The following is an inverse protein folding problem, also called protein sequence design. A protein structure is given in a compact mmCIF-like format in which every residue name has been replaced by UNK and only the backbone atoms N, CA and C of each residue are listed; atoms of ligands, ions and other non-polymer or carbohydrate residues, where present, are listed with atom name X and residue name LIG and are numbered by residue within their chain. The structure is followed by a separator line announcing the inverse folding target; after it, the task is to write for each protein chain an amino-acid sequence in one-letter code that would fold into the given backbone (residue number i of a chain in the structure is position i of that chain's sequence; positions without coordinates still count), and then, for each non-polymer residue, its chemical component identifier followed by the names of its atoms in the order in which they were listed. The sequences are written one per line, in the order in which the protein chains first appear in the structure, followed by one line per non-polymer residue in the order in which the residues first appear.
data_IF_910411838989
#
_entry.id   IF_910411838989
#
_cell.length_a   1.000
_cell.length_b   1.000
_cell.length_c   1.000
_cell.angle_alpha   90.00
_cell.angle_beta   90.00
_cell.angle_gamma   90.00
#
_symmetry.space_group_name_H-M   'P 1'
#
loop_
_entity.id
_entity.type
_entity.pdbx_description
1 polymer ?
#
# COMPACT_ATOMS: atom_id res chain seq x y z
N UNK A 1 55.55 -29.76 60.30
CA UNK A 1 54.30 -28.91 60.56
C UNK A 1 53.01 -29.32 59.67
N UNK A 2 52.08 -29.58 60.27
CA UNK A 2 50.23 -30.02 59.46
C UNK A 2 49.66 -29.18 58.74
N UNK A 3 49.48 -30.68 57.52
CA UNK A 3 48.45 -30.24 56.63
C UNK A 3 47.60 -29.01 56.47
N UNK A 4 47.41 -28.88 55.03
CA UNK A 4 45.62 -28.67 54.34
C UNK A 4 45.43 -29.22 52.66
N UNK A 5 44.87 -30.41 53.06
CA UNK A 5 43.20 -30.37 52.21
C UNK A 5 43.09 -29.85 51.17
N UNK A 6 42.61 -30.61 49.82
CA UNK A 6 41.53 -30.72 49.48
C UNK A 6 41.42 -31.79 47.91
N UNK A 7 40.20 -32.54 48.26
CA UNK A 7 39.93 -33.34 47.48
C UNK A 7 39.09 -32.68 46.21
N UNK A 8 39.23 -33.19 44.83
CA UNK A 8 37.85 -32.80 44.24
C UNK A 8 38.64 -33.97 42.77
N UNK A 9 37.61 -35.07 43.00
CA UNK A 9 36.84 -35.92 42.73
C UNK A 9 36.52 -36.17 40.97
N UNK A 10 37.03 -36.68 40.76
CA UNK A 10 37.19 -37.45 38.75
C UNK A 10 35.78 -36.74 38.59
N UNK A 11 35.54 -35.73 37.53
CA UNK A 11 34.71 -35.27 36.79
C UNK A 11 34.78 -36.48 35.63
N UNK A 12 33.14 -37.37 35.74
CA UNK A 12 32.33 -37.68 34.32
C UNK A 12 31.86 -37.31 33.74
N UNK A 13 32.34 -36.89 32.61
CA UNK A 13 31.60 -35.51 31.27
C UNK A 13 30.58 -36.53 31.16
N UNK A 14 29.50 -35.99 31.74
CA UNK A 14 27.71 -36.80 31.44
C UNK A 14 27.61 -36.12 30.07
N UNK A 15 28.18 -36.99 28.48
CA UNK A 15 27.36 -36.76 27.84
C UNK A 15 26.07 -36.65 27.81
N UNK A 16 25.29 -35.71 27.94
CA UNK A 16 23.51 -35.72 27.72
C UNK A 16 23.54 -35.57 26.45
N UNK A 17 23.50 -37.24 25.86
CA UNK A 17 22.65 -37.51 24.32
C UNK A 17 21.35 -37.27 25.21
N UNK A 18 21.39 -35.85 24.31
CA UNK A 18 19.40 -35.83 23.80
C UNK A 18 18.99 -36.97 22.88
N UNK A 19 18.25 -38.10 23.47
CA UNK A 19 17.64 -39.14 22.27
C UNK A 19 16.67 -38.63 21.39
N UNK A 20 16.78 -37.38 20.97
CA UNK A 20 15.53 -37.00 20.09
C UNK A 20 14.67 -38.03 19.99
N UNK A 21 12.70 -38.11 19.95
CA UNK A 21 12.37 -39.23 19.00
C UNK A 21 11.90 -38.52 17.88
N UNK A 22 11.85 -39.47 17.23
CA UNK A 22 11.13 -39.01 15.94
C UNK A 22 9.76 -38.08 15.32
N UNK A 23 9.13 -37.84 16.61
CA UNK A 23 8.08 -37.11 16.26
C UNK A 23 8.64 -35.61 16.87
N UNK A 24 9.79 -35.50 17.49
CA UNK A 24 9.95 -33.91 17.49
C UNK A 24 11.09 -33.64 16.80
N UNK A 25 11.64 -35.07 15.78
CA UNK A 25 12.72 -34.30 14.41
C UNK A 25 11.48 -34.19 13.49
N UNK A 26 10.21 -34.52 13.18
CA UNK A 26 9.26 -33.87 12.32
C UNK A 26 8.87 -32.95 12.89
N UNK A 27 8.48 -32.57 13.97
CA UNK A 27 8.23 -30.86 14.74
C UNK A 27 9.19 -29.97 14.50
N UNK A 28 10.71 -30.18 14.52
CA UNK A 28 11.66 -29.40 14.48
C UNK A 28 11.92 -29.09 12.87
N UNK A 29 11.49 -29.80 11.63
CA UNK A 29 11.70 -29.88 9.89
C UNK A 29 10.47 -29.05 9.65
N UNK A 30 9.11 -29.21 10.37
CA UNK A 30 8.42 -28.23 9.81
C UNK A 30 8.46 -27.10 10.78
N UNK A 31 9.04 -26.65 11.33
CA UNK A 31 9.24 -25.04 11.86
C UNK A 31 10.11 -24.57 11.08
N UNK A 32 11.55 -25.22 11.30
CA UNK A 32 12.12 -24.69 9.92
C UNK A 32 11.98 -24.58 8.22
N UNK A 33 11.01 -25.74 7.91
CA UNK A 33 10.03 -25.26 6.71
C UNK A 33 9.65 -23.60 6.50
N UNK A 34 8.79 -23.54 8.01
CA UNK A 34 8.45 -22.36 7.98
C UNK A 34 9.02 -21.66 7.77
N UNK A 35 9.73 -21.25 8.96
CA UNK A 35 10.76 -20.10 8.80
C UNK A 35 11.53 -20.01 7.58
N UNK A 36 11.83 -20.58 6.66
CA UNK A 36 12.25 -20.94 5.22
C UNK A 36 11.40 -19.90 4.52
N UNK A 37 10.44 -20.80 4.34
CA UNK A 37 9.36 -19.98 3.55
C UNK A 37 8.75 -18.25 3.48
N UNK A 38 8.87 -18.11 5.12
CA UNK A 38 8.44 -16.61 5.63
C UNK A 38 9.95 -15.87 4.90
N UNK A 39 11.18 -16.51 5.40
CA UNK A 39 12.53 -15.24 5.08
C UNK A 39 12.40 -15.64 3.40
N UNK A 40 11.93 -16.34 2.67
CA UNK A 40 12.14 -16.54 1.46
C UNK A 40 11.04 -15.48 0.86
N UNK A 41 10.03 -15.74 1.12
CA UNK A 41 8.54 -14.49 1.20
C UNK A 41 9.13 -12.82 1.76
N UNK A 42 10.10 -12.67 2.31
CA UNK A 42 10.47 -11.29 2.71
C UNK A 42 11.84 -11.50 1.62
N UNK A 43 12.48 -12.42 1.73
CA UNK A 43 13.77 -11.64 0.82
C UNK A 43 13.34 -11.49 -0.75
N UNK A 44 12.55 -12.41 -1.22
CA UNK A 44 11.59 -12.13 -2.36
C UNK A 44 11.11 -10.83 -2.61
N UNK A 45 10.48 -10.58 -1.44
CA UNK A 45 10.25 -8.82 -1.52
C UNK A 45 11.26 -7.51 -0.94
N UNK A 46 12.43 -8.67 -1.15
CA UNK A 46 13.15 -6.90 -1.04
C UNK A 46 14.06 -7.19 -2.45
N UNK A 47 13.96 -8.38 -3.08
CA UNK A 47 14.77 -8.40 -4.43
C UNK A 47 14.00 -7.93 -5.23
N UNK A 48 12.17 -7.88 -5.28
CA UNK A 48 11.67 -7.14 -6.47
C UNK A 48 11.12 -5.45 -6.22
N UNK A 49 12.84 -4.92 -5.79
CA UNK A 49 12.98 -3.83 -6.20
C UNK A 49 13.25 -3.36 -7.52
N UNK A 50 12.58 -2.51 -7.98
CA UNK A 50 12.47 -2.42 -9.85
C UNK A 50 14.58 -1.33 -9.37
N UNK A 51 14.99 -1.73 -10.32
CA UNK A 51 16.24 -1.19 -10.94
C UNK A 51 16.72 0.03 -10.83
N UNK A 52 17.76 0.71 -9.74
CA UNK A 52 17.65 2.10 -9.68
C UNK A 52 18.84 2.56 -11.16
N UNK A 53 17.74 3.26 -11.73
CA UNK A 53 18.28 4.04 -12.90
C UNK A 53 18.75 5.27 -12.40
N UNK A 54 20.26 5.55 -12.30
CA UNK A 54 20.72 6.79 -11.90
C UNK A 54 20.87 7.80 -13.22
N UNK A 55 20.11 8.78 -13.02
CA UNK A 55 19.95 10.00 -13.51
C UNK A 55 18.58 10.24 -13.93
N UNK A 56 18.12 11.14 -12.62
CA UNK A 56 16.55 11.51 -13.13
C UNK A 56 15.94 11.78 -11.45
N UNK A 57 15.23 12.59 -10.85
CA UNK A 57 14.64 12.80 -9.75
C UNK A 57 13.88 11.27 -9.24
N UNK A 58 14.16 11.10 -8.20
CA UNK A 58 13.95 9.81 -7.99
C UNK A 58 12.17 9.59 -7.27
N UNK A 59 11.48 10.80 -7.56
CA UNK A 59 10.13 10.89 -7.90
C UNK A 59 9.32 10.01 -8.10
N UNK A 60 8.63 9.65 -7.62
CA UNK A 60 6.97 8.41 -7.77
C UNK A 60 6.16 9.00 -8.53
N UNK A 61 6.22 8.73 -9.93
CA UNK A 61 4.99 9.39 -10.96
C UNK A 61 4.04 9.03 -10.93
N UNK A 62 4.11 7.61 -10.54
CA UNK A 62 3.08 6.45 -10.35
C UNK A 62 2.70 5.52 -9.28
N UNK A 63 1.56 5.71 -8.78
CA UNK A 63 1.73 5.06 -7.48
C UNK A 63 -0.09 4.33 -7.29
N UNK A 64 -0.14 3.59 -6.29
CA UNK A 64 -2.06 3.60 -5.92
C UNK A 64 -1.85 3.22 -4.99
N UNK A 65 -3.33 3.42 -3.69
CA UNK A 65 -2.91 2.59 -2.28
C UNK A 65 -4.43 3.05 -2.28
N UNK A 66 -5.62 2.13 -1.38
CA UNK A 66 -6.25 2.50 -0.58
C UNK A 66 -6.87 3.36 -0.55
N UNK A 67 -8.33 3.94 -0.49
CA UNK A 67 -8.53 5.36 -0.10
C UNK A 67 -8.60 5.47 1.37
N UNK A 68 -8.43 4.75 2.29
CA UNK A 68 -7.91 5.11 3.88
C UNK A 68 -6.33 5.48 4.02
N UNK A 69 -5.61 5.31 2.86
CA UNK A 69 -4.39 5.51 2.59
C UNK A 69 -3.67 6.84 2.22
N UNK A 70 -2.64 7.37 2.63
CA UNK A 70 -1.90 8.70 1.92
C UNK A 70 -0.99 8.28 1.04
N UNK A 71 -0.74 9.06 0.32
CA UNK A 71 0.12 9.10 -1.08
C UNK A 71 1.45 10.10 -0.72
N UNK A 72 2.53 9.56 -0.72
CA UNK A 72 3.59 11.02 -0.74
C UNK A 72 4.35 11.49 -1.72
N UNK A 73 4.28 12.70 -2.09
CA UNK A 73 4.89 12.71 -3.16
C UNK A 73 5.27 14.73 -2.68
N UNK A 74 6.52 15.03 -3.57
CA UNK A 74 7.43 15.84 -3.61
C UNK A 74 7.28 16.19 -2.04
N UNK A 75 7.50 15.91 -1.14
CA UNK A 75 7.42 16.16 0.20
C UNK A 75 6.11 16.16 1.02
N UNK A 76 5.08 16.30 0.17
CA UNK A 76 3.64 16.79 0.75
C UNK A 76 3.22 14.78 0.76
N UNK A 77 2.12 14.99 1.88
CA UNK A 77 1.46 13.92 1.77
C UNK A 77 -0.58 13.95 1.91
N UNK A 78 -0.70 13.26 0.24
CA UNK A 78 -2.13 13.77 0.00
C UNK A 78 -2.67 12.51 0.67
N UNK A 79 -4.36 12.68 1.28
CA UNK A 79 -5.08 12.04 1.74
C UNK A 79 -6.32 12.54 1.33
N UNK A 80 -7.05 11.20 1.93
CA UNK A 80 -8.66 11.33 1.53
C UNK A 80 -9.81 11.22 2.84
N UNK A 81 -9.97 12.41 3.48
CA UNK A 81 -10.78 13.05 4.58
C UNK A 81 -12.37 12.57 4.66
N UNK A 82 -12.73 11.38 5.52
CA UNK A 82 -14.13 11.29 6.04
C UNK A 82 -14.40 13.21 6.57
N UNK A 83 -15.36 13.26 6.45
CA UNK A 83 -15.67 14.96 7.34
C UNK A 83 -16.66 14.29 8.36
N UNK A 84 -17.03 14.81 9.14
CA UNK A 84 -18.27 14.93 9.94
C UNK A 84 -19.73 14.91 9.64
N UNK A 85 -19.71 15.32 8.39
CA UNK A 85 -21.42 15.19 7.69
C UNK A 85 -21.21 14.04 6.83
N UNK A 86 -19.78 12.97 6.81
CA UNK A 86 -20.22 11.86 5.73
C UNK A 86 -19.21 11.96 4.90
N UNK A 87 -19.63 13.02 4.12
CA UNK A 87 -18.62 13.36 3.14
C UNK A 87 -17.76 13.21 3.20
N UNK A 88 -16.63 13.31 1.52
CA UNK A 88 -15.16 12.96 1.54
C UNK A 88 -14.57 14.55 0.94
N UNK A 89 -13.12 14.61 1.38
CA UNK A 89 -12.32 16.34 0.86
C UNK A 89 -11.03 15.28 0.87
N UNK A 90 -10.38 15.66 -0.59
CA UNK A 90 -8.95 15.38 -0.54
C UNK A 90 -8.05 16.60 0.33
N UNK A 91 -7.68 15.80 0.96
CA UNK A 91 -6.66 16.98 1.63
C UNK A 91 -4.92 16.95 1.54
N UNK A 92 -4.27 17.86 2.05
CA UNK A 92 -2.89 17.70 2.20
C UNK A 92 -2.33 18.23 3.43
N UNK A 93 -1.28 17.68 3.86
CA UNK A 93 -0.07 17.78 4.78
C UNK A 93 0.92 18.05 4.70
N UNK A 94 1.56 18.62 5.21
CA UNK A 94 3.30 19.11 4.88
C UNK A 94 4.15 18.24 5.87
N UNK A 95 4.71 17.66 6.14
CA UNK A 95 6.07 16.83 6.60
C UNK A 95 6.08 17.91 7.91
N UNK A 96 5.93 17.63 8.92
CA UNK A 96 6.33 18.39 10.07
C UNK A 96 5.32 19.47 10.22
N UNK A 97 4.13 19.70 9.61
CA UNK A 97 3.11 20.31 10.00
C UNK A 97 2.00 19.69 10.62
N UNK A 98 0.92 19.45 11.85
CA UNK A 98 0.08 19.13 12.34
C UNK A 98 -0.98 19.00 11.29
N UNK A 99 -1.34 20.27 11.01
CA UNK A 99 -2.60 21.12 9.90
C UNK A 99 -2.63 20.58 8.82
N UNK A 100 -3.60 20.07 7.93
CA UNK A 100 -4.02 19.59 6.91
C UNK A 100 -4.98 20.37 6.11
N UNK A 101 -4.21 20.70 5.47
CA UNK A 101 -5.31 21.49 4.09
C UNK A 101 -6.08 21.07 3.17
N UNK A 102 -7.12 21.41 3.26
CA UNK A 102 -8.14 20.79 2.46
C UNK A 102 -8.11 21.07 1.10
N UNK A 103 -8.23 20.29 -0.04
CA UNK A 103 -7.85 20.94 -1.35
C UNK A 103 -8.97 20.95 -2.68
N UNK A 104 -10.08 19.95 -1.98
CA UNK A 104 -11.04 19.92 -2.45
C UNK A 104 -12.22 18.77 -2.10
N UNK A 105 -13.55 19.59 -1.82
CA UNK A 105 -14.40 18.01 -1.07
C UNK A 105 -14.66 17.25 -2.75
N UNK A 106 -15.12 16.41 -2.38
CA UNK A 106 -15.73 15.37 -3.41
C UNK A 106 -17.32 14.52 -3.01
N UNK A 107 -17.72 14.98 -4.46
CA UNK A 107 -19.23 14.98 -4.39
C UNK A 107 -19.64 13.28 -3.98
N UNK A 108 -18.98 12.30 -3.76
CA UNK A 108 -18.91 10.20 -4.29
C UNK A 108 -17.74 9.95 -2.29
N UNK A 109 -18.37 8.44 -2.72
CA UNK A 109 -17.28 8.06 -1.60
C UNK A 109 -16.14 7.38 -2.31
N UNK A 110 -15.03 7.84 -2.05
CA UNK A 110 -13.63 7.00 -2.82
C UNK A 110 -13.67 5.58 -2.24
N UNK A 111 -13.41 4.92 -4.18
CA UNK A 111 -13.22 3.93 -4.59
C UNK A 111 -11.48 3.51 -4.37
N UNK A 112 -10.55 3.97 -4.58
CA UNK A 112 -9.40 4.08 -4.86
C UNK A 112 -8.49 5.45 -4.89
N UNK A 113 -7.65 5.63 -4.67
CA UNK A 113 -6.66 6.81 -4.59
C UNK A 113 -4.86 6.34 -5.25
N UNK A 114 -4.99 7.20 -6.71
CA UNK A 114 -4.18 6.76 -7.60
C UNK A 114 -3.19 8.00 -8.14
N UNK A 115 -2.14 8.04 -7.79
CA UNK A 115 -1.13 9.01 -8.30
C UNK A 115 -1.02 8.73 -9.79
N UNK A 116 -0.72 9.74 -10.77
CA UNK A 116 -0.85 9.57 -11.95
C UNK A 116 -0.21 10.53 -12.34
N UNK A 117 0.94 10.67 -12.94
CA UNK A 117 1.89 11.82 -13.36
C UNK A 117 1.64 13.33 -12.68
N UNK A 118 1.61 13.20 -11.92
CA UNK A 118 1.04 14.45 -10.88
C UNK A 118 -0.05 14.97 -10.64
N UNK A 119 -1.01 14.35 -11.39
CA UNK A 119 -2.39 14.13 -10.60
C UNK A 119 -2.59 12.96 -9.85
N UNK A 120 -3.47 13.24 -8.76
CA UNK A 120 -4.71 12.69 -8.41
C UNK A 120 -6.15 12.36 -8.79
N UNK A 121 -6.26 10.87 -9.08
CA UNK A 121 -7.08 10.40 -9.57
C UNK A 121 -7.82 9.41 -8.67
N UNK A 122 -9.00 9.57 -8.00
CA UNK A 122 -10.15 9.45 -7.36
C UNK A 122 -11.05 8.80 -7.85
N UNK A 123 -11.33 7.26 -7.87
CA UNK A 123 -12.69 6.87 -8.83
C UNK A 123 -13.69 6.80 -6.95
N UNK A 124 -14.95 7.59 -7.58
CA UNK A 124 -15.65 7.02 -6.05
C UNK A 124 -17.21 6.93 -6.72
N UNK A 125 -17.58 6.40 -5.84
CA UNK A 125 -19.23 5.88 -5.84
C UNK A 125 -20.16 7.32 -5.75
N UNK A 126 -20.94 7.21 -6.21
CA UNK A 126 -22.08 8.56 -6.23
C UNK A 126 -23.22 8.13 -5.52
N UNK A 127 -23.73 8.80 -4.53
CA UNK A 127 -25.10 8.24 -3.53
C UNK A 127 -26.53 8.20 -4.51
N UNK A 128 -26.40 8.70 -5.88
CA UNK A 128 -27.53 8.03 -6.78
C UNK A 128 -27.33 6.96 -7.36
N UNK A 129 -26.47 5.64 -6.94
CA UNK A 129 -26.14 4.47 -7.72
C UNK A 129 -25.15 4.74 -8.98
N UNK A 130 -24.14 6.02 -9.24
CA UNK A 130 -23.72 5.90 -10.14
C UNK A 130 -22.16 6.31 -9.54
N UNK A 131 -21.26 5.70 -10.46
CA UNK A 131 -20.04 6.62 -10.60
C UNK A 131 -19.22 7.29 -11.74
N UNK A 132 -17.80 8.13 -10.88
CA UNK A 132 -17.12 8.88 -11.69
C UNK A 132 -15.97 8.58 -11.47
N UNK A 133 -14.86 9.23 -11.76
CA UNK A 133 -13.25 9.97 -11.24
C UNK A 133 -13.27 11.08 -10.92
N UNK A 134 -12.70 11.45 -10.63
CA UNK A 134 -12.05 12.91 -9.87
C UNK A 134 -10.95 12.99 -9.95
N UNK A 135 -10.70 14.13 -10.70
CA UNK A 135 -8.77 14.54 -11.34
C UNK A 135 -8.35 15.94 -10.33
N UNK A 136 -7.44 15.61 -9.37
CA UNK A 136 -6.57 17.05 -8.95
C UNK A 136 -4.98 16.74 -9.45
N UNK A 137 -4.72 17.97 -10.57
CA UNK A 137 -3.18 17.92 -11.06
C UNK A 137 -2.75 18.69 -9.93
N UNK A 138 -1.39 18.58 -9.18
CA UNK A 138 -1.01 18.78 -8.43
C UNK A 138 -0.04 20.62 -8.56
N UNK A 139 -0.83 21.40 -8.24
CA UNK A 139 -0.73 22.84 -8.36
C UNK A 139 -1.05 23.79 -7.36
N UNK A 140 -0.51 24.85 -7.04
CA UNK A 140 -1.19 26.01 -6.22
C UNK A 140 -2.61 26.73 -7.53
N UNK A 141 -3.28 27.06 -6.61
CA UNK A 141 -4.54 27.31 -7.39
C UNK A 141 -5.58 26.25 -8.24
N UNK A 142 -5.30 25.06 -8.26
CA UNK A 142 -5.79 23.77 -8.72
C UNK A 142 -6.80 23.45 -8.49
N UNK A 143 -8.18 22.78 -9.21
CA UNK A 143 -9.60 22.98 -8.73
C UNK A 143 -9.66 21.00 -8.71
N UNK A 144 -10.64 20.31 -8.31
CA UNK A 144 -10.94 18.73 -8.23
C UNK A 144 -11.52 19.04 -10.03
N UNK A 145 -11.32 18.23 -10.61
CA UNK A 145 -12.55 17.69 -12.15
C UNK A 145 -12.93 16.63 -12.41
N UNK A 146 -14.00 16.38 -12.97
CA UNK A 146 -14.12 15.00 -13.34
C UNK A 146 -13.51 14.81 -14.61
N UNK A 147 -13.10 13.53 -14.26
CA UNK A 147 -11.87 12.64 -15.21
C UNK A 147 -12.70 12.90 -16.69
N UNK A 148 -12.28 13.30 -17.83
CA UNK A 148 -12.86 13.18 -19.20
C UNK A 148 -11.93 12.19 -19.88
N UNK A 149 -12.70 11.90 -20.56
CA UNK A 149 -12.35 10.48 -22.28
C UNK A 149 -11.38 11.08 -23.05
N UNK A 150 -11.14 10.28 -23.85
CA UNK A 150 -10.28 11.09 -24.91
C UNK A 150 -11.59 11.57 -25.66
N UNK A 151 -12.75 10.73 -25.79
CA UNK A 151 -14.08 11.74 -26.81
C UNK A 151 -14.53 12.49 -25.95
N UNK A 152 -13.79 13.41 -25.11
CA UNK A 152 -14.11 14.82 -24.25
C UNK A 152 -15.15 14.33 -23.73
N UNK A 153 -16.06 13.31 -23.41
CA UNK A 153 -17.14 13.01 -21.85
C UNK A 153 -16.57 12.62 -20.92
N UNK A 154 -17.52 12.68 -19.87
CA UNK A 154 -17.10 12.70 -18.50
C UNK A 154 -16.89 11.36 -18.48
N UNK A 155 -15.83 10.64 -17.74
CA UNK A 155 -15.55 9.12 -17.36
C UNK A 155 -16.50 9.15 -16.60
N UNK A 156 -17.83 8.33 -16.52
CA UNK A 156 -18.85 8.06 -15.31
C UNK A 156 -19.14 6.28 -16.00
N UNK A 157 -20.08 5.88 -14.59
CA UNK A 157 -20.93 4.50 -15.46
C UNK A 157 -21.72 4.69 -14.18
N UNK A 158 -22.72 3.37 -14.25
CA UNK A 158 -23.84 2.82 -13.29
C UNK A 158 -23.13 1.71 -12.64
N UNK A 159 -23.61 1.60 -11.22
CA UNK A 159 -23.52 0.69 -10.63
C UNK A 159 -22.21 1.16 -9.30
N UNK A 160 -21.71 0.35 -8.46
CA UNK A 160 -20.57 0.78 -7.45
C UNK A 160 -19.52 -0.28 -7.98
N UNK A 161 -17.84 1.11 -8.03
CA UNK A 161 -17.05 0.44 -8.29
C UNK A 161 -16.44 -0.20 -6.54
N UNK A 162 -16.01 -1.80 -6.63
CA UNK A 162 -15.68 -2.47 -5.47
C UNK A 162 -14.17 -2.38 -5.44
N UNK A 163 -13.29 -2.43 -6.76
CA UNK A 163 -11.99 -2.53 -6.41
C UNK A 163 -11.09 -1.46 -7.51
N UNK A 164 -10.28 -1.10 -7.35
CA UNK A 164 -9.53 0.06 -8.52
C UNK A 164 -7.79 -0.49 -8.50
N UNK A 165 -7.70 -0.35 -10.09
CA UNK A 165 -6.03 -0.86 -10.34
C UNK A 165 -5.34 -0.04 -11.19
N UNK A 166 -4.43 0.23 -10.93
CA UNK A 166 -3.77 1.21 -11.98
C UNK A 166 -2.64 0.42 -12.89
N UNK A 167 -2.98 -0.04 -13.68
CA UNK A 167 -2.21 -0.87 -14.58
C UNK A 167 -1.96 0.12 -15.83
N UNK A 168 -0.07 -0.09 -16.03
CA UNK A 168 0.75 0.78 -16.98
C UNK A 168 -0.33 2.23 -17.18
N UNK A 169 -1.05 2.30 -18.05
CA UNK A 169 -1.40 3.79 -18.56
C UNK A 169 -3.14 4.01 -18.40
N UNK A 170 -3.78 3.06 -17.78
CA UNK A 170 -5.30 2.59 -17.34
C UNK A 170 -5.28 2.63 -16.04
N UNK A 171 -6.52 2.93 -15.56
CA UNK A 171 -7.41 2.73 -14.31
C UNK A 171 -8.11 1.45 -14.60
N UNK A 172 -7.99 0.14 -13.94
CA UNK A 172 -9.15 -0.70 -14.09
C UNK A 172 -9.77 -0.83 -12.94
N UNK A 173 -11.15 -0.62 -13.65
CA UNK A 173 -12.38 -0.48 -12.48
C UNK A 173 -12.85 -1.95 -12.40
N UNK A 174 -13.51 -2.69 -11.43
CA UNK A 174 -13.97 -3.82 -10.93
C UNK A 174 -15.75 -3.38 -10.24
N UNK A 175 -16.34 -3.72 -10.72
CA UNK A 175 -17.91 -3.20 -10.20
C UNK A 175 -18.28 -4.40 -8.72
N UNK A 176 -19.43 -4.71 -8.34
CA UNK A 176 -19.87 -5.63 -7.34
C UNK A 176 -20.12 -6.36 -7.94
N UNK A 177 -20.35 -6.74 -9.45
CA UNK A 177 -20.66 -7.90 -10.58
C UNK A 177 -19.31 -8.79 -10.82
N UNK A 178 -18.59 -8.01 -10.46
CA UNK A 178 -17.20 -8.19 -10.96
C UNK A 178 -16.44 -8.29 -12.47
N UNK A 179 -17.37 -7.02 -12.84
CA UNK A 179 -17.34 -6.80 -14.35
C UNK A 179 -16.00 -5.53 -14.55
N UNK A 180 -15.45 -5.78 -15.25
CA UNK A 180 -14.38 -5.05 -15.19
C UNK A 180 -14.46 -3.64 -16.63
N UNK A 181 -13.85 -2.60 -15.91
CA UNK A 181 -13.95 -1.38 -17.16
C UNK A 181 -12.55 -1.05 -16.77
N UNK A 182 -11.78 -0.68 -18.42
CA UNK A 182 -10.42 -0.41 -18.55
C UNK A 182 -10.75 1.42 -19.06
N UNK A 183 -9.93 2.11 -18.16
CA UNK A 183 -10.28 3.02 -18.50
C UNK A 183 -8.71 4.15 -18.47
N UNK A 184 -8.63 4.75 -19.62
CA UNK A 184 -7.26 5.18 -20.04
C UNK A 184 -7.18 6.19 -19.89
N UNK A 185 -5.77 6.39 -18.97
CA UNK A 185 -5.37 8.22 -18.69
C UNK A 185 -4.61 8.33 -19.42
N UNK A 186 -4.84 9.54 -20.35
CA UNK A 186 -4.27 10.29 -21.16
C UNK A 186 -3.16 11.21 -20.31
N UNK A 187 -1.91 11.50 -21.17
CA UNK A 187 -1.21 12.37 -20.88
C UNK A 187 -1.34 13.80 -21.90
#
# INVERSE_FOLDING_TARGET
MRLKRSAQKNMTSRETRVVMSKRQIAIISAAVLLIAVIAGFFIMHLLNKPALQTGGSTRVERTQTKAENSISYDGRSYFLKKNSDGTYSLAQSTKGSSEALELAKLPGTPAGFVLYDGALIIPENLPDGTWDIMAWTMGDGSVATQLVGSDGKPVAGRGTIKKVELKEKSLVLTDADNQTKKIPLSQ
#
